data_IF_309909632443
#
_entry.id   IF_309909632443
#
_cell.length_a   1.000
_cell.length_b   1.000
_cell.length_c   1.000
_cell.angle_alpha   90.00
_cell.angle_beta   90.00
_cell.angle_gamma   90.00
#
_symmetry.space_group_name_H-M   'P 1'
#
loop_
_entity.id
_entity.type
_entity.pdbx_description
1 polymer ?
#
# COMPACT_ATOMS: atom_id res chain seq x y z
N UNK A 1 -2.13 -1.27 -28.04
CA UNK A 1 -2.70 -2.02 -26.84
C UNK A 1 -1.54 -2.11 -25.77
N UNK A 2 -0.85 -1.72 -25.05
CA UNK A 2 0.38 -2.19 -24.08
C UNK A 2 -0.84 -2.49 -22.96
N UNK A 3 -0.92 -3.89 -23.19
CA UNK A 3 -1.43 -4.63 -22.13
C UNK A 3 -0.57 -4.52 -20.94
N UNK A 4 -0.72 -3.89 -19.38
CA UNK A 4 0.37 -4.26 -18.25
C UNK A 4 0.27 -5.21 -18.12
N UNK A 5 1.34 -5.78 -17.77
CA UNK A 5 0.96 -7.61 -16.94
C UNK A 5 0.61 -7.00 -15.34
N UNK A 6 -0.26 -8.33 -14.63
CA UNK A 6 -0.34 -8.14 -13.57
C UNK A 6 0.57 -8.41 -12.47
N UNK A 7 2.19 -8.22 -12.97
CA UNK A 7 3.17 -8.24 -12.58
C UNK A 7 3.80 -6.72 -12.47
N UNK A 8 3.55 -6.15 -13.68
CA UNK A 8 4.01 -4.84 -13.78
C UNK A 8 3.15 -4.12 -13.07
N UNK A 9 1.74 -4.26 -12.80
CA UNK A 9 0.83 -3.07 -12.50
C UNK A 9 0.77 -3.06 -10.94
N UNK A 10 1.94 -4.50 -10.26
CA UNK A 10 2.10 -4.52 -8.55
C UNK A 10 3.30 -3.26 -8.64
N UNK A 11 4.54 -4.26 -9.55
CA UNK A 11 5.90 -3.13 -9.07
C UNK A 11 5.12 -1.67 -9.42
N UNK A 12 4.21 -1.57 -10.53
CA UNK A 12 3.91 0.27 -10.26
C UNK A 12 3.32 0.82 -8.95
N UNK A 13 2.71 -0.21 -8.48
CA UNK A 13 1.77 -0.05 -7.47
C UNK A 13 2.96 0.25 -6.11
N UNK A 14 3.89 -0.69 -5.84
CA UNK A 14 4.60 -0.81 -5.19
C UNK A 14 5.82 0.30 -5.12
N UNK A 15 5.91 0.66 -6.37
CA UNK A 15 7.33 1.99 -6.36
C UNK A 15 6.04 3.33 -6.39
N UNK A 16 5.28 3.47 -6.72
CA UNK A 16 4.27 4.65 -6.44
C UNK A 16 4.50 4.44 -4.48
N UNK A 17 3.79 3.94 -4.00
CA UNK A 17 3.46 3.62 -2.67
C UNK A 17 4.34 4.26 -1.94
N UNK A 18 5.90 3.50 -1.95
CA UNK A 18 7.06 3.39 -1.52
C UNK A 18 7.81 4.48 -1.79
N UNK A 19 8.00 5.93 -2.87
CA UNK A 19 7.93 6.81 -3.25
C UNK A 19 7.11 7.96 -2.34
N UNK A 20 5.69 7.84 -2.26
CA UNK A 20 4.81 8.57 -1.68
C UNK A 20 4.80 8.79 -0.45
N UNK A 21 5.08 7.32 0.43
CA UNK A 21 4.82 7.36 1.95
C UNK A 21 7.14 7.53 2.10
N UNK A 22 7.82 8.06 1.17
CA UNK A 22 8.91 8.32 1.44
C UNK A 22 9.68 7.17 1.62
N UNK A 23 9.27 6.00 1.70
CA UNK A 23 9.77 4.58 2.52
C UNK A 23 11.08 4.31 2.06
N UNK A 24 12.26 4.02 3.20
CA UNK A 24 13.49 3.48 2.71
C UNK A 24 13.69 2.55 2.18
N UNK A 25 15.00 1.91 1.04
CA UNK A 25 15.64 0.92 0.64
C UNK A 25 15.16 -0.13 1.53
N UNK A 26 16.11 0.44 2.55
CA UNK A 26 16.16 -0.84 4.01
C UNK A 26 14.74 -1.00 4.51
N UNK A 27 13.69 -0.75 4.42
CA UNK A 27 12.39 -1.25 5.28
C UNK A 27 11.46 -1.40 3.89
N UNK A 28 11.72 -1.61 2.83
CA UNK A 28 11.06 -1.68 1.90
C UNK A 28 10.41 -3.13 1.53
N UNK A 29 11.32 -3.91 2.34
CA UNK A 29 11.02 -5.54 2.32
C UNK A 29 9.72 -5.70 3.42
N UNK A 30 9.84 -4.83 4.34
CA UNK A 30 8.28 -5.00 4.97
C UNK A 30 7.05 -4.87 4.21
N UNK A 31 6.84 -4.30 2.89
CA UNK A 31 5.54 -4.23 2.53
C UNK A 31 5.49 -5.53 1.60
N UNK A 32 4.06 -6.02 1.29
CA UNK A 32 3.91 -6.85 0.14
C UNK A 32 2.75 -7.22 -0.40
N UNK A 33 2.63 -7.42 -1.49
CA UNK A 33 1.49 -7.60 -2.57
C UNK A 33 0.41 -8.17 -1.44
N UNK A 34 -0.82 -7.96 -1.31
CA UNK A 34 -2.10 -9.07 -0.53
C UNK A 34 -2.78 -9.83 -1.72
N UNK A 35 -2.73 -8.44 -2.96
CA UNK A 35 -3.50 -8.99 -3.67
C UNK A 35 -4.29 -8.14 -5.02
N UNK A 36 -4.27 -8.76 -6.25
CA UNK A 36 -3.94 -7.91 -7.32
C UNK A 36 -5.58 -8.18 -7.50
N UNK A 37 -6.60 -7.33 -8.50
CA UNK A 37 -7.57 -7.77 -9.57
C UNK A 37 -7.64 -7.00 -10.52
N UNK A 38 -7.61 -7.34 -11.73
CA UNK A 38 -8.18 -6.84 -13.20
C UNK A 38 -9.31 -6.76 -12.94
N UNK A 39 -10.07 -4.85 -13.42
CA UNK A 39 -10.82 -4.47 -13.26
C UNK A 39 -11.52 -3.82 -14.19
N UNK A 40 -12.72 -4.60 -15.12
CA UNK A 40 -13.71 -4.54 -16.25
C UNK A 40 -12.53 -3.75 -17.65
N UNK A 41 -11.42 -4.38 -17.55
CA UNK A 41 -10.51 -4.50 -18.63
C UNK A 41 -9.11 -2.99 -18.71
N UNK A 42 -9.14 -1.87 -18.13
CA UNK A 42 -8.46 -1.13 -18.31
C UNK A 42 -7.47 -0.59 -16.93
N UNK A 43 -7.41 -1.07 -15.92
CA UNK A 43 -6.91 -1.12 -14.46
C UNK A 43 -6.82 -2.34 -13.84
N UNK A 44 -6.28 -2.17 -12.92
CA UNK A 44 -6.03 -2.98 -11.51
C UNK A 44 -6.22 -2.39 -10.54
N UNK A 45 -6.94 -3.15 -9.28
CA UNK A 45 -7.13 -3.00 -8.02
C UNK A 45 -5.63 -3.91 -7.54
N UNK A 46 -4.50 -3.19 -6.87
CA UNK A 46 -3.18 -3.50 -6.08
C UNK A 46 -3.86 -3.20 -4.38
N UNK A 47 -3.92 -4.51 -3.56
CA UNK A 47 -3.68 -4.09 -2.22
C UNK A 47 -2.52 -4.35 -1.52
N UNK A 48 -1.57 -3.57 -0.69
CA UNK A 48 -0.27 -3.30 -0.26
C UNK A 48 -0.61 -3.93 1.21
N UNK A 49 0.50 -4.33 1.93
CA UNK A 49 0.04 -4.82 3.28
C UNK A 49 1.47 -4.43 3.92
N UNK A 50 1.70 -4.40 5.24
CA UNK A 50 3.14 -4.66 6.40
C UNK A 50 2.92 -6.05 6.28
N UNK A 51 3.92 -7.20 6.34
CA UNK A 51 3.86 -8.47 7.20
C UNK A 51 3.69 -8.31 8.34
N UNK A 52 2.69 -8.83 8.89
CA UNK A 52 3.06 -8.52 10.44
C UNK A 52 1.90 -7.53 10.78
N UNK A 53 1.35 -6.78 10.23
CA UNK A 53 0.21 -6.17 10.29
C UNK A 53 -0.68 -6.27 9.78
N UNK A 54 -2.16 -5.88 10.09
CA UNK A 54 -3.55 -6.37 9.18
C UNK A 54 -3.98 -5.20 8.06
N UNK A 55 -3.34 -3.89 8.63
CA UNK A 55 -3.28 -2.98 7.89
C UNK A 55 -3.24 -2.75 6.34
N UNK A 56 -3.97 -2.26 5.48
CA UNK A 56 -3.50 -2.09 4.15
C UNK A 56 -3.93 -0.74 3.38
N UNK A 57 -3.20 -0.33 2.27
CA UNK A 57 -3.32 0.03 1.15
C UNK A 57 -3.94 -0.44 -0.07
N UNK A 58 -5.23 0.20 -0.56
CA UNK A 58 -5.57 0.30 -1.77
C UNK A 58 -5.19 0.86 -3.24
N UNK A 59 -4.82 0.35 -3.80
CA UNK A 59 -4.42 1.56 -4.81
C UNK A 59 -4.86 1.31 -6.04
N UNK A 60 -5.24 2.11 -7.03
CA UNK A 60 -5.45 1.82 -8.71
C UNK A 60 -4.21 1.79 -9.52
N UNK A 61 -4.00 1.00 -10.84
CA UNK A 61 -3.12 1.47 -11.56
C UNK A 61 -3.85 1.20 -13.33
N UNK A 62 -3.93 1.99 -13.33
CA UNK A 62 -4.30 2.43 -14.88
C UNK A 62 -3.49 1.33 -15.87
N UNK A 63 -3.75 0.56 -16.86
CA UNK A 63 -3.53 -0.28 -17.72
C UNK A 63 -2.24 0.36 -18.64
N UNK A 64 -1.88 2.21 -18.24
CA UNK A 64 -0.79 3.00 -18.94
C UNK A 64 0.42 2.80 -18.03
N UNK A 65 0.35 1.97 -16.75
CA UNK A 65 1.52 2.05 -15.57
C UNK A 65 1.01 3.02 -14.55
N UNK A 66 0.20 4.35 -14.62
CA UNK A 66 -0.21 5.21 -14.16
C UNK A 66 -0.88 4.98 -12.74
N UNK A 67 -0.48 5.25 -11.28
CA UNK A 67 -0.95 4.72 -10.26
C UNK A 67 -1.95 5.86 -9.80
N UNK A 68 -3.15 6.18 -9.21
CA UNK A 68 -4.10 7.09 -9.04
C UNK A 68 -3.71 7.23 -7.46
N UNK A 69 -3.21 9.12 -7.70
CA UNK A 69 -2.87 8.96 -6.19
C UNK A 69 -3.65 9.43 -5.00
N UNK A 70 -5.05 9.48 -5.23
CA UNK A 70 -6.03 8.81 -4.36
C UNK A 70 -6.75 7.76 -3.83
N UNK A 71 -5.36 7.15 -3.44
CA UNK A 71 -5.06 5.27 -2.98
C UNK A 71 -6.17 5.56 -1.40
N UNK A 72 -6.52 4.33 -0.72
CA UNK A 72 -7.26 4.43 0.51
C UNK A 72 -6.38 3.58 1.58
N UNK A 73 -6.25 4.42 2.54
CA UNK A 73 -5.63 2.89 3.14
C UNK A 73 -6.82 2.19 4.25
N UNK A 74 -6.46 1.44 4.97
CA UNK A 74 -7.78 0.74 5.70
C UNK A 74 -7.48 -0.55 7.09
N UNK A 75 -7.17 0.20 8.37
CA UNK A 75 -7.14 -1.02 9.28
C UNK A 75 -8.02 -1.22 9.83
N UNK A 76 -8.15 -2.69 10.62
CA UNK A 76 -8.95 -3.03 11.44
C UNK A 76 -9.13 -2.96 12.07
N UNK A 77 -8.07 -2.09 13.01
CA UNK A 77 -7.26 -2.30 14.42
C UNK A 77 -8.53 -1.50 15.11
N UNK A 78 -8.50 -0.97 16.05
CA UNK A 78 -8.96 -0.02 17.25
C UNK A 78 -8.59 1.30 17.28
N UNK A 79 -9.60 2.00 17.24
CA UNK A 79 -8.18 3.36 17.18
C UNK A 79 -7.10 3.41 18.66
N UNK A 80 -5.69 4.10 18.22
CA UNK A 80 -4.89 4.57 19.35
C UNK A 80 -4.61 3.04 19.84
N UNK A 81 -4.63 1.75 18.85
CA UNK A 81 -3.87 0.73 19.10
C UNK A 81 -2.54 0.46 18.37
N UNK A 82 -1.41 0.61 18.98
CA UNK A 82 -0.19 0.97 18.37
C UNK A 82 1.09 -0.02 19.23
N UNK A 83 0.41 -1.00 19.95
CA UNK A 83 1.80 -1.97 20.33
C UNK A 83 2.22 -2.89 19.59
N UNK A 84 1.35 -3.14 18.81
CA UNK A 84 2.58 -3.95 17.73
C UNK A 84 3.16 -3.34 16.99
N UNK A 85 3.62 -2.08 16.83
CA UNK A 85 4.74 -1.13 16.04
C UNK A 85 5.41 -1.15 16.53
N UNK A 86 5.80 -1.57 18.08
CA UNK A 86 7.24 -1.32 17.97
C UNK A 86 8.10 -2.27 17.85
N UNK A 87 7.75 -3.04 17.61
CA UNK A 87 8.50 -4.51 16.44
C UNK A 87 8.77 -4.25 15.27
N UNK A 88 8.55 -2.99 14.58
CA UNK A 88 8.97 -2.18 12.96
C UNK A 88 10.00 -1.34 13.21
N UNK A 89 10.66 -1.05 12.13
CA UNK A 89 11.05 0.35 11.69
C UNK A 89 10.06 1.68 11.87
N UNK A 90 11.21 2.19 12.46
CA UNK A 90 10.83 3.25 12.93
C UNK A 90 9.77 4.40 11.83
N UNK A 91 10.13 4.31 10.92
CA UNK A 91 9.36 4.62 9.38
C UNK A 91 8.06 4.24 8.96
N UNK A 92 8.00 2.66 9.17
CA UNK A 92 7.13 2.00 9.53
C UNK A 92 6.03 2.24 10.11
N UNK A 93 6.55 1.93 11.60
CA UNK A 93 5.60 2.86 12.51
C UNK A 93 5.06 4.07 12.56
N UNK A 94 6.09 4.67 12.60
CA UNK A 94 5.48 6.51 11.91
C UNK A 94 4.15 6.56 11.11
N UNK A 95 4.45 5.78 9.49
CA UNK A 95 3.76 5.98 8.35
C UNK A 95 2.19 5.14 8.84
N UNK A 96 2.24 3.98 9.49
CA UNK A 96 0.94 3.47 10.02
C UNK A 96 0.39 4.34 10.79
N UNK A 97 1.25 4.82 11.74
CA UNK A 97 0.33 5.90 13.05
C UNK A 97 0.12 6.89 12.43
N UNK A 98 0.28 7.65 11.51
CA UNK A 98 -0.13 8.60 10.68
C UNK A 98 -1.27 8.12 9.86
N UNK A 99 -1.29 7.14 9.15
CA UNK A 99 -2.60 6.39 8.76
C UNK A 99 -3.30 6.28 9.09
N UNK A 100 -3.67 5.30 10.38
CA UNK A 100 -4.59 5.17 11.46
C UNK A 100 -4.93 6.42 12.30
N UNK A 101 -4.22 7.19 12.23
CA UNK A 101 -4.87 8.88 13.10
C UNK A 101 -5.90 9.45 11.94
N UNK A 102 -5.33 9.95 10.49
CA UNK A 102 -5.84 10.22 9.50
C UNK A 102 -7.04 9.99 8.73
N UNK A 103 -7.29 8.46 9.19
CA UNK A 103 -9.04 7.61 8.95
C UNK A 103 -10.07 8.27 10.20
N UNK A 104 -9.66 8.73 10.12
CA UNK A 104 -11.06 9.88 11.36
C UNK A 104 -12.37 10.35 10.99
N UNK A 105 -12.75 9.96 10.26
CA UNK A 105 -14.22 10.12 9.98
C UNK A 105 -15.07 9.00 10.19
#
# INVERSE_FOLDING_TARGET
MIDLSVADANISAMDFLMNDLEIPEVDQDFFSILATRETGSDWYVVEIGVEGLPDKWVLQVFDTGQCDPCYTFTSPMPKGEDADLEEFPEHIAKVITMERASNET
#
